data_IF_111657665358
#
_entry.id   IF_111657665358
#
_cell.length_a   1.000
_cell.length_b   1.000
_cell.length_c   1.000
_cell.angle_alpha   90.00
_cell.angle_beta   90.00
_cell.angle_gamma   90.00
#
_symmetry.space_group_name_H-M   'P 1'
#
loop_
_entity.id
_entity.type
_entity.pdbx_description
1 polymer ?
#
# COMPACT_ATOMS: atom_id res chain seq x y z
N UNK A 1 -1.77 -4.04 -20.08
CA UNK A 1 -2.22 -5.08 -18.59
C UNK A 1 -2.53 -4.03 -17.45
N UNK A 2 -3.67 -3.89 -16.90
CA UNK A 2 -3.69 -3.03 -15.86
C UNK A 2 -3.93 -4.44 -14.68
N UNK A 3 -3.27 -4.03 -13.57
CA UNK A 3 -3.45 -5.18 -12.04
C UNK A 3 -3.67 -3.87 -11.08
N UNK A 4 -4.77 -5.01 -10.75
CA UNK A 4 -5.00 -4.20 -8.69
C UNK A 4 -3.86 -4.63 -7.87
N UNK A 5 -3.63 -4.21 -7.11
CA UNK A 5 -2.78 -4.53 -6.09
C UNK A 5 -2.99 -4.10 -4.78
N UNK A 6 -3.16 -5.01 -3.92
CA UNK A 6 -3.83 -4.78 -2.19
C UNK A 6 -2.85 -5.72 -1.50
N UNK A 7 -2.80 -4.28 -0.37
CA UNK A 7 -1.73 -5.28 0.41
C UNK A 7 -2.23 -4.85 2.28
N UNK A 8 -1.95 -5.65 2.87
CA UNK A 8 -2.64 -5.45 3.93
C UNK A 8 -2.79 -6.19 5.53
N UNK A 9 -0.76 -6.68 5.25
CA UNK A 9 -0.26 -7.73 6.09
C UNK A 9 0.51 -7.09 7.23
N UNK A 10 0.54 -5.38 7.33
CA UNK A 10 0.97 -5.37 8.85
C UNK A 10 0.47 -3.60 9.16
N UNK A 11 1.04 -2.91 8.84
CA UNK A 11 0.94 -1.27 9.26
C UNK A 11 0.09 -0.17 8.40
N UNK A 12 -0.15 -1.25 7.59
CA UNK A 12 -0.43 -0.04 6.10
C UNK A 12 -1.86 -0.68 5.35
N UNK A 13 -2.05 -0.54 5.09
CA UNK A 13 -3.21 -0.84 3.98
C UNK A 13 -3.60 0.27 3.15
N UNK A 14 -3.35 -0.69 1.82
CA UNK A 14 -3.16 0.16 0.42
C UNK A 14 -3.54 -0.40 -0.68
N UNK A 15 -4.12 0.49 -1.42
CA UNK A 15 -4.39 -0.30 -3.14
C UNK A 15 -3.63 0.64 -4.13
N UNK A 16 -3.24 -0.20 -5.44
CA UNK A 16 -2.69 0.50 -6.61
C UNK A 16 -2.87 -0.16 -7.72
N UNK A 17 -2.99 0.61 -8.40
CA UNK A 17 -3.04 0.26 -10.19
C UNK A 17 -1.78 0.80 -10.95
N UNK A 18 -1.51 -0.60 -11.59
CA UNK A 18 -0.33 -0.81 -12.49
C UNK A 18 -0.54 -1.19 -13.89
N UNK A 19 0.17 -0.43 -14.55
CA UNK A 19 0.21 -0.92 -16.11
C UNK A 19 1.38 -1.40 -16.39
N UNK A 20 1.46 -2.96 -16.60
CA UNK A 20 2.08 -3.34 -17.48
C UNK A 20 3.54 -3.87 -16.72
N UNK A 21 2.68 -3.76 -15.31
CA UNK A 21 3.76 -3.96 -13.95
C UNK A 21 4.77 -3.58 -14.18
N UNK A 22 4.84 -2.17 -14.53
CA UNK A 22 6.24 -1.08 -14.32
C UNK A 22 5.73 0.38 -14.06
N UNK A 23 4.50 0.68 -14.63
CA UNK A 23 3.82 1.77 -14.54
C UNK A 23 2.98 2.27 -13.55
N UNK A 24 3.08 2.69 -12.46
CA UNK A 24 1.68 3.15 -11.49
C UNK A 24 1.67 4.29 -11.67
N UNK A 25 0.07 4.01 -11.98
CA UNK A 25 -0.77 5.21 -12.66
C UNK A 25 -1.88 5.65 -11.18
N UNK A 26 -2.35 4.69 -9.94
CA UNK A 26 -2.76 5.02 -9.08
C UNK A 26 -1.95 3.96 -7.66
N UNK A 27 -1.94 5.25 -6.44
CA UNK A 27 -1.60 4.42 -4.84
C UNK A 27 -2.22 5.61 -4.21
N UNK A 28 -2.31 4.83 -3.13
CA UNK A 28 -3.24 5.30 -2.26
C UNK A 28 -2.90 4.80 -0.46
N UNK A 29 -2.49 4.94 0.27
CA UNK A 29 -2.15 4.37 1.47
C UNK A 29 -2.93 5.02 2.40
N UNK A 30 -3.11 3.99 3.72
CA UNK A 30 -3.58 4.04 4.32
C UNK A 30 -2.70 3.60 5.52
N UNK A 31 -1.88 4.64 6.53
CA UNK A 31 -1.06 3.93 7.50
C UNK A 31 -1.56 4.06 9.06
N UNK A 32 -1.43 3.06 10.13
CA UNK A 32 -1.88 3.02 11.22
C UNK A 32 -0.96 3.74 11.85
N UNK A 33 -1.14 4.82 12.65
CA UNK A 33 -0.16 5.48 13.98
C UNK A 33 0.49 4.71 14.87
N UNK A 34 -0.72 3.54 14.74
CA UNK A 34 -0.77 3.31 16.55
C UNK A 34 1.03 2.65 16.90
N UNK A 35 1.44 1.96 15.71
CA UNK A 35 2.26 0.81 15.68
C UNK A 35 4.01 2.11 16.20
N UNK A 36 3.88 2.83 15.61
CA UNK A 36 4.88 4.60 16.14
C UNK A 36 5.02 4.73 17.23
N UNK A 37 3.88 4.69 17.72
CA UNK A 37 3.75 4.28 19.99
C UNK A 37 4.56 3.53 20.66
N UNK A 38 4.99 2.20 19.59
CA UNK A 38 5.56 0.61 20.35
C UNK A 38 7.34 1.05 19.75
N UNK A 39 7.90 2.21 18.99
CA UNK A 39 8.77 1.98 18.23
C UNK A 39 8.89 1.65 17.21
N UNK A 40 7.64 1.55 15.72
CA UNK A 40 7.39 1.01 14.79
C UNK A 40 7.26 -0.51 14.95
N UNK A 41 6.65 -1.35 14.18
CA UNK A 41 6.74 -2.68 14.00
C UNK A 41 8.14 -3.08 13.18
#
# INVERSE_FOLDING_TARGET
>A
MLVLGIETSCDETSAAVIEDGRRILANIISSQAIHSRFGGV
#
